data_IF_098909112487
#
_entry.id   IF_098909112487
#
_cell.length_a   1.000
_cell.length_b   1.000
_cell.length_c   1.000
_cell.angle_alpha   90.00
_cell.angle_beta   90.00
_cell.angle_gamma   90.00
#
_symmetry.space_group_name_H-M   'P 1'
#
loop_
_entity.id
_entity.type
_entity.pdbx_description
1 polymer ?
#
# COMPACT_ATOMS: atom_id res chain seq x y z
N UNK A 1 11.48 18.00 -18.81
CA UNK A 1 11.84 17.52 -19.78
C UNK A 1 13.00 18.02 -20.65
N UNK A 2 13.34 19.68 -20.74
CA UNK A 2 14.28 19.93 -21.60
C UNK A 2 15.82 19.83 -20.58
N UNK A 3 15.12 20.03 -19.55
CA UNK A 3 16.32 20.27 -17.96
C UNK A 3 17.19 18.49 -18.20
N UNK A 4 16.48 17.53 -18.53
CA UNK A 4 16.78 16.34 -18.20
C UNK A 4 17.38 15.90 -19.54
N UNK A 5 16.86 16.37 -20.90
CA UNK A 5 17.78 16.31 -22.64
C UNK A 5 18.85 17.00 -21.94
N UNK A 6 18.74 18.42 -21.55
CA UNK A 6 20.35 19.02 -21.11
C UNK A 6 21.22 18.49 -20.10
N UNK A 7 20.87 18.16 -19.41
CA UNK A 7 21.65 16.87 -18.73
C UNK A 7 22.18 15.67 -19.56
N UNK A 8 21.84 15.11 -20.20
CA UNK A 8 21.88 13.88 -21.07
C UNK A 8 23.16 14.31 -22.02
N UNK A 9 22.99 16.08 -22.73
CA UNK A 9 24.00 16.46 -23.74
C UNK A 9 25.20 16.50 -22.82
N UNK A 10 25.23 17.10 -21.96
CA UNK A 10 26.79 17.41 -21.06
C UNK A 10 27.08 15.92 -19.88
N UNK A 11 26.30 14.71 -19.92
CA UNK A 11 27.01 14.26 -19.37
C UNK A 11 27.66 13.36 -20.46
N UNK A 12 26.93 13.14 -21.97
CA UNK A 12 27.66 12.71 -23.01
C UNK A 12 28.76 13.35 -23.49
N UNK A 13 28.96 14.43 -23.48
CA UNK A 13 30.24 15.43 -23.25
C UNK A 13 31.62 14.93 -22.41
N UNK A 14 30.93 14.56 -21.39
CA UNK A 14 32.13 14.12 -20.77
C UNK A 14 31.92 12.67 -20.95
N UNK A 15 31.45 12.04 -21.32
CA UNK A 15 31.40 10.07 -21.65
C UNK A 15 32.54 10.47 -23.00
N UNK A 16 32.23 11.39 -23.87
CA UNK A 16 33.02 11.57 -24.92
C UNK A 16 34.58 11.42 -24.78
N UNK A 17 34.62 13.12 -23.88
CA UNK A 17 36.13 13.12 -23.64
C UNK A 17 36.67 12.16 -22.56
N UNK A 18 35.70 11.29 -22.04
CA UNK A 18 36.85 10.23 -21.22
C UNK A 18 37.11 9.40 -22.34
N UNK A 19 36.02 8.85 -23.26
CA UNK A 19 36.88 8.19 -24.21
C UNK A 19 38.10 8.42 -24.69
N UNK A 20 38.07 9.78 -25.35
CA UNK A 20 39.61 10.33 -25.83
C UNK A 20 40.26 9.73 -24.97
N UNK A 21 40.80 10.74 -24.04
CA UNK A 21 41.36 10.40 -22.85
C UNK A 21 42.14 8.72 -22.59
N UNK A 22 41.12 8.34 -22.43
CA UNK A 22 41.36 7.08 -22.01
C UNK A 22 41.13 5.88 -22.98
N UNK A 23 41.59 6.18 -24.71
CA UNK A 23 41.35 5.64 -25.69
C UNK A 23 42.45 4.52 -25.67
N UNK A 24 43.63 4.51 -25.19
CA UNK A 24 44.99 4.14 -25.15
C UNK A 24 44.81 2.72 -24.80
N UNK A 25 45.71 1.79 -25.84
CA UNK A 25 45.54 0.16 -25.40
C UNK A 25 46.37 -0.19 -24.08
N UNK A 26 45.15 -1.42 -23.44
CA UNK A 26 45.71 -1.82 -22.28
C UNK A 26 45.87 -3.05 -22.28
N UNK A 27 46.74 -3.91 -21.98
CA UNK A 27 46.74 -5.58 -22.02
C UNK A 27 46.11 -5.74 -20.48
N UNK A 28 44.72 -6.20 -21.15
CA UNK A 28 44.08 -7.28 -20.46
C UNK A 28 43.81 -8.83 -19.76
N UNK A 29 44.38 -8.77 -18.69
CA UNK A 29 44.26 -10.47 -18.47
C UNK A 29 42.80 -11.10 -17.77
N UNK A 30 41.77 -11.15 -18.57
CA UNK A 30 40.52 -11.73 -18.34
C UNK A 30 40.62 -12.95 -17.65
N UNK A 31 40.10 -13.38 -16.69
CA UNK A 31 40.39 -14.60 -15.92
C UNK A 31 40.62 -16.23 -17.02
N UNK A 32 40.18 -16.10 -17.80
CA UNK A 32 40.67 -17.59 -18.75
C UNK A 32 41.24 -16.46 -20.48
N UNK A 33 40.87 -15.03 -20.89
CA UNK A 33 41.56 -14.52 -21.93
C UNK A 33 42.59 -13.35 -22.30
N UNK A 34 44.02 -13.24 -22.41
CA UNK A 34 44.24 -12.15 -22.40
C UNK A 34 44.04 -11.68 -23.52
N UNK A 35 43.51 -10.16 -23.56
CA UNK A 35 43.16 -8.77 -24.78
C UNK A 35 43.41 -7.50 -24.58
N UNK A 36 44.18 -7.29 -26.00
CA UNK A 36 44.10 -5.33 -26.03
C UNK A 36 42.95 -4.92 -26.42
N UNK A 37 42.42 -4.24 -24.90
CA UNK A 37 41.19 -3.06 -25.29
C UNK A 37 41.57 -1.69 -24.93
N UNK A 38 41.13 -0.86 -25.39
CA UNK A 38 40.87 0.45 -24.89
C UNK A 38 40.51 0.75 -23.08
N UNK A 39 41.19 1.19 -22.49
CA UNK A 39 41.36 1.59 -21.53
C UNK A 39 39.60 1.57 -20.68
N UNK A 40 39.04 3.14 -21.70
CA UNK A 40 37.98 3.49 -22.11
C UNK A 40 36.87 1.96 -21.99
N UNK A 41 37.02 1.32 -23.19
CA UNK A 41 36.45 0.43 -22.87
C UNK A 41 35.53 -0.27 -22.13
N UNK A 42 36.83 -1.02 -21.37
CA UNK A 42 37.17 -1.67 -20.23
C UNK A 42 36.21 -1.13 -19.14
N UNK A 43 36.69 0.34 -18.52
CA UNK A 43 36.08 1.09 -17.65
C UNK A 43 34.19 0.71 -17.65
N UNK A 44 34.08 1.51 -18.96
CA UNK A 44 32.90 1.89 -19.69
C UNK A 44 31.87 0.05 -19.28
N UNK A 45 32.70 -1.04 -20.03
CA UNK A 45 31.68 -2.36 -20.13
C UNK A 45 32.14 -2.61 -18.10
N UNK A 46 33.13 -2.33 -16.99
CA UNK A 46 33.25 -2.64 -16.38
C UNK A 46 32.12 -1.97 -15.43
N UNK A 47 31.50 -1.02 -15.77
CA UNK A 47 30.24 0.13 -15.06
C UNK A 47 28.83 -0.02 -15.62
N UNK A 48 29.00 -0.49 -16.63
CA UNK A 48 28.13 -0.92 -17.31
C UNK A 48 27.29 -2.42 -16.78
N UNK A 49 28.05 -3.20 -16.52
CA UNK A 49 27.81 -4.56 -16.16
C UNK A 49 27.59 -4.34 -14.42
N UNK A 50 28.31 -3.72 -13.49
CA UNK A 50 28.01 -2.91 -12.12
C UNK A 50 26.43 -2.59 -12.10
N UNK A 51 26.01 -1.70 -12.86
CA UNK A 51 24.59 -0.86 -12.84
C UNK A 51 23.74 -2.29 -13.66
N UNK A 52 24.08 -2.83 -14.51
CA UNK A 52 22.83 -3.85 -15.06
C UNK A 52 22.82 -5.13 -13.41
N UNK A 53 23.57 -5.41 -13.60
CA UNK A 53 23.69 -6.34 -11.66
C UNK A 53 23.27 -5.52 -11.07
N UNK A 54 23.45 -4.42 -10.20
CA UNK A 54 22.48 -3.77 -9.33
C UNK A 54 21.25 -3.48 -9.43
N UNK A 55 21.15 -2.95 -10.90
CA UNK A 55 19.50 -2.88 -11.47
C UNK A 55 18.79 -4.17 -11.52
N UNK A 56 19.32 -5.43 -11.91
CA UNK A 56 18.72 -6.61 -11.55
C UNK A 56 17.94 -6.98 -10.32
N UNK A 57 19.33 -6.52 -9.63
CA UNK A 57 19.25 -7.37 -7.55
C UNK A 57 18.17 -6.08 -7.14
N UNK A 58 18.22 -4.91 -7.93
CA UNK A 58 16.80 -4.26 -6.89
C UNK A 58 15.37 -4.47 -7.56
N UNK A 59 15.58 -4.86 -8.65
CA UNK A 59 13.70 -5.72 -8.62
C UNK A 59 13.74 -6.47 -8.18
N UNK A 60 14.56 -7.65 -7.45
CA UNK A 60 14.13 -8.61 -6.77
C UNK A 60 13.08 -8.19 -4.99
N UNK A 61 14.15 -7.43 -5.00
CA UNK A 61 13.76 -6.43 -3.32
C UNK A 61 11.66 -5.82 -3.98
N UNK A 62 11.72 -5.30 -5.30
CA UNK A 62 10.44 -4.72 -5.19
C UNK A 62 9.53 -5.73 -5.85
N UNK A 63 9.57 -6.65 -5.97
CA UNK A 63 8.56 -8.38 -6.03
C UNK A 63 7.60 -8.65 -4.55
N UNK A 64 8.95 -8.67 -3.74
CA UNK A 64 8.95 -8.59 -2.36
C UNK A 64 7.88 -8.13 -1.56
N UNK A 65 8.18 -6.66 -1.79
CA UNK A 65 7.25 -5.56 -1.22
C UNK A 65 5.89 -5.00 -2.32
N UNK A 66 6.04 -5.61 -3.36
CA UNK A 66 4.43 -5.40 -4.00
C UNK A 66 3.58 -6.57 -3.72
N UNK A 67 3.92 -7.61 -3.36
CA UNK A 67 3.35 -9.26 -2.85
C UNK A 67 3.01 -8.57 -1.37
N UNK A 68 3.78 -8.22 -0.71
CA UNK A 68 3.67 -7.32 0.82
C UNK A 68 2.15 -6.25 0.53
N UNK A 69 2.34 -5.22 -0.11
CA UNK A 69 1.35 -4.45 -0.21
C UNK A 69 -0.09 -4.96 -0.69
N UNK A 70 0.19 -5.81 -1.38
CA UNK A 70 -1.58 -6.35 -2.31
C UNK A 70 -1.83 -7.33 -0.97
N UNK A 71 -1.08 -7.54 -0.57
CA UNK A 71 -1.44 -8.33 0.92
C UNK A 71 -2.12 -7.59 1.83
N UNK A 72 -1.73 -7.01 1.99
CA UNK A 72 -2.14 -5.28 3.11
C UNK A 72 -3.22 -4.75 2.71
N UNK A 73 -3.41 -4.16 0.85
CA UNK A 73 -4.20 -3.84 0.53
C UNK A 73 -5.57 -4.68 0.99
N UNK A 74 -5.63 -6.32 0.65
CA UNK A 74 -6.93 -7.03 1.04
C UNK A 74 -6.95 -7.36 2.14
N UNK A 75 -6.05 -6.92 3.08
CA UNK A 75 -6.88 -7.17 4.77
C UNK A 75 -7.62 -5.90 4.59
N UNK A 76 -6.79 -4.56 4.34
CA UNK A 76 -7.47 -3.52 4.44
C UNK A 76 -8.81 -3.25 4.07
N UNK A 77 -9.52 -4.08 2.74
CA UNK A 77 -10.67 -4.31 2.27
C UNK A 77 -11.55 -5.11 2.81
N UNK A 78 -10.88 -6.32 3.58
CA UNK A 78 -11.66 -7.10 4.21
C UNK A 78 -11.87 -6.65 6.03
N UNK A 79 -10.97 -5.81 6.17
CA UNK A 79 -11.76 -5.22 7.68
C UNK A 79 -12.50 -3.40 6.92
N UNK A 80 -12.36 -3.46 5.94
CA UNK A 80 -13.09 -2.05 5.96
C UNK A 80 -15.05 -2.40 5.45
N UNK A 81 -14.90 -3.94 4.80
CA UNK A 81 -16.16 -4.75 4.97
C UNK A 81 -16.55 -4.94 6.55
N UNK A 82 -15.74 -5.60 7.24
CA UNK A 82 -16.26 -6.00 8.34
C UNK A 82 -16.77 -4.76 9.29
N UNK A 83 -15.82 -3.34 9.07
CA UNK A 83 -16.73 -2.78 9.82
C UNK A 83 -17.57 -2.07 9.22
N UNK A 84 -18.06 -1.83 8.13
CA UNK A 84 -19.15 -1.56 7.09
C UNK A 84 -20.42 -2.57 8.49
N UNK A 85 -20.09 -3.58 8.27
CA UNK A 85 -21.30 -4.80 8.60
C UNK A 85 -21.40 -4.60 9.97
N UNK A 86 -20.48 -4.34 11.02
CA UNK A 86 -20.76 -4.01 12.10
C UNK A 86 -21.19 -2.50 12.26
N UNK A 87 -21.29 -1.76 11.67
CA UNK A 87 -21.71 -0.36 11.52
C UNK A 87 -23.33 -0.64 11.64
N UNK A 88 -23.66 -1.36 10.32
CA UNK A 88 -24.72 -1.61 9.70
C UNK A 88 -26.04 -2.12 10.81
N UNK A 89 -25.23 -3.34 11.66
CA UNK A 89 -25.76 -4.06 12.59
C UNK A 89 -25.87 -3.00 13.86
N UNK A 90 -24.93 -2.21 14.36
CA UNK A 90 -25.05 -1.65 15.65
C UNK A 90 -25.95 -0.42 15.33
N UNK A 91 -26.09 0.38 13.75
CA UNK A 91 -27.61 0.90 14.13
C UNK A 91 -28.95 0.19 13.95
N UNK A 92 -28.22 -0.78 13.32
CA UNK A 92 -29.69 -1.97 13.30
C UNK A 92 -30.27 -2.20 14.68
N UNK A 93 -29.74 -2.56 15.49
CA UNK A 93 -29.63 -2.73 17.32
C UNK A 93 -30.15 -2.12 17.94
N UNK A 94 -29.28 -0.41 17.58
CA UNK A 94 -29.90 0.72 18.51
C UNK A 94 -31.19 0.78 18.08
N UNK A 95 -31.64 0.83 16.58
CA UNK A 95 -33.31 1.05 16.17
C UNK A 95 -34.27 -0.06 16.99
N UNK A 96 -33.76 -0.80 16.83
CA UNK A 96 -34.53 -1.85 18.06
C UNK A 96 -35.08 -1.42 19.49
N UNK A 97 -33.50 -1.53 19.53
CA UNK A 97 -33.84 -0.73 21.34
C UNK A 97 -34.78 0.70 21.22
N UNK A 98 -34.26 1.25 20.34
CA UNK A 98 -35.25 2.15 20.80
C UNK A 98 -36.72 1.83 20.60
N UNK A 99 -37.03 1.32 19.65
CA UNK A 99 -38.32 0.45 19.57
C UNK A 99 -39.09 -0.03 20.73
N UNK A 100 -38.13 -0.91 21.33
CA UNK A 100 -38.62 -1.25 22.52
C UNK A 100 -38.79 -0.85 23.75
N UNK A 101 -37.77 0.39 24.12
CA UNK A 101 -38.29 1.13 24.94
C UNK A 101 -39.54 2.01 25.03
N UNK A 102 -40.16 2.15 23.62
CA UNK A 102 -41.20 2.94 23.50
C UNK A 102 -42.40 1.58 23.90
N UNK A 103 -42.02 0.62 23.20
CA UNK A 103 -43.28 -0.52 23.55
C UNK A 103 -43.12 -0.63 25.31
N UNK A 104 -42.44 -0.85 26.08
CA UNK A 104 -41.96 -0.66 27.26
C UNK A 104 -42.73 0.08 28.09
N UNK A 105 -42.89 1.91 27.68
CA UNK A 105 -43.33 2.87 28.11
C UNK A 105 -44.40 2.92 27.98
N UNK A 106 -44.98 2.15 26.66
CA UNK A 106 -46.84 2.54 26.18
C UNK A 106 -47.28 1.17 27.29
N UNK A 107 -46.15 0.35 27.31
CA UNK A 107 -47.22 -0.99 28.32
C UNK A 107 -47.39 -0.30 29.89
N UNK A 108 -46.33 0.32 30.44
CA UNK A 108 -46.12 0.61 31.46
C UNK A 108 -47.04 1.94 31.97
N UNK A 109 -47.73 2.27 31.19
CA UNK A 109 -49.18 3.15 31.01
C UNK A 109 -50.61 2.32 31.15
N UNK A 110 -50.56 1.72 30.06
CA UNK A 110 -51.41 0.89 30.20
C UNK A 110 -51.47 -0.37 31.30
N UNK A 111 -50.12 -0.54 31.65
CA UNK A 111 -50.49 -1.45 33.57
C UNK A 111 -50.78 -0.04 34.13
N UNK A 112 -50.73 0.54 34.26
CA UNK A 112 -50.91 1.76 35.18
C UNK A 112 -52.38 2.02 35.35
N UNK A 113 -52.74 2.11 34.23
CA UNK A 113 -54.10 2.58 33.81
C UNK A 113 -55.28 1.66 34.39
N UNK A 114 -54.53 -0.13 34.02
CA UNK A 114 -55.46 -1.22 34.14
C UNK A 114 -55.50 -1.36 36.20
N UNK A 115 -54.66 -0.55 36.74
CA UNK A 115 -53.94 -1.19 38.20
C UNK A 115 -54.93 -0.07 38.69
N UNK A 116 -55.59 1.16 37.96
CA UNK A 116 -56.17 2.25 38.53
C UNK A 116 -57.77 1.76 38.26
N UNK A 117 -58.04 1.10 37.31
CA UNK A 117 -59.67 0.73 37.11
C UNK A 117 -59.73 -0.40 38.00
N UNK A 118 -58.89 -1.38 38.14
CA UNK A 118 -58.94 -2.25 39.35
C UNK A 118 -59.34 -2.37 40.58
N UNK A 119 -58.01 -1.02 41.34
CA UNK A 119 -58.37 -0.58 42.65
C UNK A 119 -59.97 0.40 42.41
N UNK A 120 -60.77 0.98 41.62
CA UNK A 120 -61.70 1.00 41.19
C UNK A 120 -62.89 0.32 41.41
N UNK A 121 -63.07 -1.08 40.81
CA UNK A 121 -64.05 -1.68 40.59
C UNK A 121 -64.36 -2.36 42.39
N UNK A 122 -62.39 -2.61 42.89
CA UNK A 122 -62.46 -3.36 44.06
C UNK A 122 -63.40 -2.42 45.32
N UNK A 123 -63.24 -0.96 44.77
CA UNK A 123 -63.91 0.09 46.31
C UNK A 123 -65.67 -0.13 45.60
N UNK A 124 -66.19 -0.42 44.98
CA UNK A 124 -67.28 -0.38 44.67
C UNK A 124 -68.26 -2.01 45.23
N UNK A 125 -67.69 -2.91 45.84
CA UNK A 125 -67.79 -4.42 46.27
C UNK A 125 -67.70 -4.32 47.91
#
# INVERSE_FOLDING_TARGET
MQLNFILLLIVSIFIAIFAIQNGETVSIDLFFMKREMSQALVILASVGLGALVTGVLSTFGKVKRLRENKALSKKLKTVEAEKNTVTTKLETTAAENVELQKINSDLKSELETTEKQLKELKSQI
#
